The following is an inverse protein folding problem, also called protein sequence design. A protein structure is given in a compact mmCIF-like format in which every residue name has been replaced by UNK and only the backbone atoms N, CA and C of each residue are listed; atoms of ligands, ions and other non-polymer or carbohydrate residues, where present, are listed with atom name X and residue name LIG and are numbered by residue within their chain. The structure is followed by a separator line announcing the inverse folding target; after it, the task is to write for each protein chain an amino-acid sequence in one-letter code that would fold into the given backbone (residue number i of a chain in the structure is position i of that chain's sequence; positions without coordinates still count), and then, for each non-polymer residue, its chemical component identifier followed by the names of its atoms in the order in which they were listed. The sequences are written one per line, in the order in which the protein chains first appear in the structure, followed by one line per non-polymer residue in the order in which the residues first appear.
data_IF_256966895181
#
_entry.id   IF_256966895181
#
_cell.length_a   1.000
_cell.length_b   1.000
_cell.length_c   1.000
_cell.angle_alpha   90.00
_cell.angle_beta   90.00
_cell.angle_gamma   90.00
#
_symmetry.space_group_name_H-M   'P 1'
#
loop_
_entity.id
_entity.type
_entity.pdbx_description
1 polymer ?
#
# COMPACT_ATOMS: atom_id res chain seq x y z
N UNK A 1 8.95 11.36 -28.68
CA UNK A 1 10.71 10.45 -28.09
C UNK A 1 10.70 9.37 -26.63
N UNK A 2 10.80 8.17 -26.69
CA UNK A 2 11.26 7.30 -25.52
C UNK A 2 12.62 7.32 -25.29
N UNK A 3 12.38 6.79 -24.12
CA UNK A 3 13.66 6.36 -22.49
C UNK A 3 14.04 5.59 -23.65
N UNK A 4 15.23 5.65 -23.55
CA UNK A 4 16.46 4.09 -24.14
C UNK A 4 16.56 3.56 -22.98
N UNK A 5 16.62 3.00 -21.85
CA UNK A 5 16.04 2.67 -20.60
C UNK A 5 14.73 1.83 -20.46
N UNK A 6 13.59 2.80 -20.50
CA UNK A 6 12.67 2.02 -20.22
C UNK A 6 11.73 2.01 -21.38
N UNK A 7 11.51 2.35 -22.97
CA UNK A 7 10.82 2.54 -23.42
C UNK A 7 9.74 3.27 -23.44
N UNK A 8 9.53 4.28 -22.08
CA UNK A 8 8.33 4.96 -22.53
C UNK A 8 8.66 6.36 -22.56
N UNK A 9 7.36 6.57 -23.11
CA UNK A 9 7.63 8.78 -23.60
C UNK A 9 7.70 9.55 -22.44
N UNK A 10 8.49 10.34 -22.93
CA UNK A 10 9.27 11.20 -22.59
C UNK A 10 8.81 12.87 -22.33
N UNK A 11 8.98 13.49 -21.54
CA UNK A 11 8.20 15.20 -21.61
C UNK A 11 9.62 15.46 -21.52
N UNK A 12 9.76 16.95 -22.37
CA UNK A 12 11.41 17.18 -22.92
C UNK A 12 12.18 18.53 -21.21
N UNK A 13 10.59 18.70 -20.54
CA UNK A 13 10.94 19.25 -18.78
C UNK A 13 11.67 17.66 -18.06
N UNK A 14 11.39 16.65 -18.05
CA UNK A 14 11.97 15.72 -17.58
C UNK A 14 12.69 14.81 -17.90
N UNK A 15 13.80 15.79 -19.19
CA UNK A 15 14.62 14.35 -20.13
C UNK A 15 16.02 15.13 -20.12
N UNK A 16 17.27 14.07 -20.37
CA UNK A 16 18.48 14.07 -20.49
C UNK A 16 18.34 13.69 -21.40
N UNK A 17 19.33 14.74 -22.55
CA UNK A 17 20.14 14.08 -24.07
C UNK A 17 21.69 13.81 -23.71
N UNK A 18 22.11 13.07 -23.98
CA UNK A 18 23.44 12.72 -23.88
C UNK A 18 24.05 13.67 -25.27
N UNK A 19 24.96 14.52 -24.34
CA UNK A 19 26.12 15.06 -25.53
C UNK A 19 26.87 14.23 -26.56
N UNK A 20 26.99 13.34 -26.59
CA UNK A 20 27.88 12.85 -27.08
C UNK A 20 26.70 11.26 -28.34
N UNK A 21 25.62 10.33 -28.32
CA UNK A 21 25.06 9.72 -28.52
C UNK A 21 23.55 10.28 -28.85
N UNK A 22 23.36 11.21 -28.67
CA UNK A 22 22.32 12.45 -28.74
C UNK A 22 21.03 11.42 -28.31
N UNK A 23 21.16 10.05 -27.31
CA UNK A 23 20.09 9.29 -26.71
C UNK A 23 19.37 10.24 -26.12
N UNK A 24 18.23 9.73 -25.45
CA UNK A 24 17.18 10.67 -24.30
C UNK A 24 16.75 9.73 -23.05
N UNK A 25 17.07 10.30 -22.00
CA UNK A 25 16.93 10.02 -20.77
C UNK A 25 15.69 10.39 -19.85
N UNK A 26 15.06 9.56 -19.30
CA UNK A 26 14.21 10.08 -18.09
C UNK A 26 15.34 10.84 -16.90
N UNK A 27 15.53 11.54 -16.07
CA UNK A 27 16.31 11.87 -15.58
C UNK A 27 16.39 11.07 -14.62
N UNK A 28 15.19 10.40 -13.65
CA UNK A 28 15.50 9.28 -12.32
C UNK A 28 16.21 8.10 -13.45
N UNK A 29 15.59 7.67 -14.16
CA UNK A 29 16.13 5.95 -15.51
C UNK A 29 17.72 6.28 -15.14
N UNK A 30 18.68 7.33 -15.19
CA UNK A 30 20.20 7.94 -15.29
C UNK A 30 20.28 7.74 -13.82
N UNK A 31 19.43 7.76 -12.91
CA UNK A 31 19.90 7.81 -11.50
C UNK A 31 20.25 9.13 -10.99
N UNK A 32 19.71 10.57 -12.09
CA UNK A 32 19.71 12.00 -11.19
C UNK A 32 18.69 12.10 -10.48
N UNK A 33 18.22 12.88 -8.90
CA UNK A 33 17.55 12.45 -7.86
C UNK A 33 16.65 14.73 -9.20
N UNK A 34 15.40 14.22 -8.51
CA UNK A 34 14.88 15.41 -8.87
C UNK A 34 15.29 16.53 -8.45
N UNK A 35 15.58 16.94 -6.97
CA UNK A 35 16.04 18.03 -6.49
C UNK A 35 17.60 18.32 -6.93
N UNK A 36 18.40 17.30 -7.80
CA UNK A 36 19.84 18.01 -8.20
C UNK A 36 19.29 18.13 -9.63
N UNK A 37 18.79 17.46 -10.59
CA UNK A 37 17.94 17.53 -12.06
C UNK A 37 17.75 19.19 -12.26
N UNK A 38 16.87 19.62 -11.00
CA UNK A 38 16.31 21.06 -10.73
C UNK A 38 17.72 21.93 -11.01
N UNK A 39 18.63 21.80 -10.40
CA UNK A 39 19.53 22.27 -10.28
C UNK A 39 20.64 22.69 -11.42
N UNK A 40 21.10 21.25 -11.82
CA UNK A 40 21.44 21.61 -13.31
C UNK A 40 21.58 22.61 -13.84
N UNK A 41 21.88 23.41 -14.10
CA UNK A 41 22.41 24.49 -15.20
C UNK A 41 22.17 23.71 -16.86
N UNK A 42 21.39 24.96 -17.55
CA UNK A 42 21.39 24.64 -19.22
C UNK A 42 22.53 24.03 -19.84
N UNK A 43 23.96 24.38 -19.04
CA UNK A 43 25.01 24.23 -20.00
C UNK A 43 25.39 22.99 -19.32
N UNK A 44 25.39 22.71 -17.98
CA UNK A 44 25.25 21.09 -17.33
C UNK A 44 24.80 20.47 -18.29
N UNK A 45 23.57 20.52 -18.58
CA UNK A 45 22.26 19.33 -19.00
C UNK A 45 22.84 19.43 -20.79
N UNK A 46 23.07 20.78 -21.11
CA UNK A 46 23.87 20.55 -22.91
C UNK A 46 24.84 19.42 -22.69
N UNK A 47 25.88 19.57 -21.79
CA UNK A 47 27.03 18.75 -21.75
C UNK A 47 26.93 17.27 -20.98
N UNK A 48 25.85 16.88 -20.31
CA UNK A 48 25.31 15.79 -19.98
C UNK A 48 25.93 14.48 -21.09
N UNK A 49 26.55 13.30 -20.27
CA UNK A 49 27.14 12.13 -20.94
C UNK A 49 26.14 10.80 -20.33
N UNK A 50 25.86 9.80 -20.87
CA UNK A 50 25.77 8.81 -20.22
C UNK A 50 25.85 8.22 -20.12
N UNK A 51 25.82 6.93 -19.15
CA UNK A 51 27.13 6.25 -18.56
C UNK A 51 27.89 5.08 -19.93
N UNK A 52 27.14 4.77 -20.79
CA UNK A 52 28.14 3.78 -22.05
C UNK A 52 28.81 5.29 -22.80
N UNK A 53 28.47 5.90 -22.46
CA UNK A 53 29.22 7.49 -23.48
C UNK A 53 30.96 7.84 -22.50
N UNK A 54 30.66 7.83 -20.88
CA UNK A 54 31.50 7.96 -20.16
C UNK A 54 32.16 6.87 -19.95
N UNK A 55 31.77 5.72 -20.38
CA UNK A 55 32.66 4.55 -19.97
C UNK A 55 33.74 4.12 -21.31
N UNK A 56 33.24 4.80 -22.60
CA UNK A 56 33.41 4.42 -24.14
C UNK A 56 34.89 5.56 -23.97
N UNK A 57 34.67 6.58 -22.93
CA UNK A 57 35.63 7.96 -23.52
C UNK A 57 36.28 7.23 -22.22
N UNK A 58 36.77 6.47 -21.39
CA UNK A 58 38.13 6.32 -20.37
C UNK A 58 38.46 4.88 -21.31
N UNK A 59 38.17 4.09 -22.11
CA UNK A 59 38.51 3.81 -23.19
C UNK A 59 39.73 4.06 -23.97
N UNK A 60 39.13 5.16 -24.55
CA UNK A 60 40.18 5.83 -25.33
C UNK A 60 41.40 6.29 -25.19
N UNK A 61 41.68 7.01 -23.82
CA UNK A 61 43.12 7.43 -23.40
C UNK A 61 43.90 6.66 -22.66
N UNK A 62 43.57 5.35 -22.91
CA UNK A 62 45.23 4.26 -23.51
C UNK A 62 45.67 4.70 -24.88
N UNK A 63 46.15 5.80 -25.02
CA UNK A 63 47.24 5.83 -26.14
C UNK A 63 47.76 4.80 -26.26
N UNK A 64 47.76 3.56 -27.45
CA UNK A 64 49.08 2.29 -27.89
C UNK A 64 49.76 3.62 -28.47
N UNK A 65 51.20 3.26 -28.91
CA UNK A 65 52.21 4.05 -30.00
C UNK A 65 52.13 3.23 -31.21
N UNK A 66 52.39 3.53 -32.22
CA UNK A 66 52.25 3.16 -33.31
C UNK A 66 53.30 2.08 -33.90
N UNK A 67 52.99 1.37 -34.50
CA UNK A 67 53.25 -0.12 -35.43
C UNK A 67 53.44 0.56 -36.70
N UNK A 68 54.74 0.65 -36.48
CA UNK A 68 55.91 1.24 -38.28
C UNK A 68 56.76 2.23 -37.86
N UNK A 69 58.19 1.80 -37.54
CA UNK A 69 59.27 2.01 -38.20
C UNK A 69 60.42 1.06 -38.35
N UNK A 70 60.79 0.57 -39.64
CA UNK A 70 62.38 0.30 -40.16
C UNK A 70 63.00 -0.18 -38.79
N UNK A 71 64.12 -1.25 -38.67
CA UNK A 71 65.10 -0.93 -37.88
C UNK A 71 66.37 -1.71 -38.88
N UNK A 72 66.85 -0.73 -39.30
CA UNK A 72 68.54 -1.03 -39.52
C UNK A 72 69.11 -1.81 -38.89
N UNK A 73 70.29 -2.79 -39.75
CA UNK A 73 70.92 -3.63 -39.13
C UNK A 73 72.37 -3.09 -38.93
N UNK A 74 72.85 -2.63 -37.31
CA UNK A 74 73.69 -1.98 -36.80
C UNK A 74 74.23 -3.01 -35.81
N UNK A 75 75.29 -3.75 -35.59
CA UNK A 75 75.89 -4.84 -35.07
C UNK A 75 76.76 -4.04 -33.78
N UNK A 76 75.92 -4.12 -32.79
CA UNK A 76 77.22 -3.52 -31.30
C UNK A 76 76.49 -4.77 -30.00
N UNK A 77 78.23 -5.71 -30.27
CA UNK A 77 78.38 -6.25 -28.94
C UNK A 77 78.66 -5.66 -27.49
N UNK A 78 77.31 -6.38 -26.77
CA UNK A 78 76.95 -5.82 -25.55
C UNK A 78 76.97 -7.32 -24.75
N UNK A 79 77.86 -7.42 -23.95
CA UNK A 79 78.29 -8.86 -22.89
C UNK A 79 76.87 -9.63 -22.62
N UNK A 80 76.71 -10.71 -22.86
CA UNK A 80 75.50 -11.30 -21.95
C UNK A 80 76.23 -11.79 -20.16
N UNK A 81 75.89 -10.49 -19.31
CA UNK A 81 75.81 -11.02 -18.53
C UNK A 81 74.76 -11.06 -18.00
N UNK A 82 74.44 -12.49 -17.81
CA UNK A 82 73.81 -13.13 -17.12
C UNK A 82 73.94 -13.06 -15.46
N UNK A 83 73.26 -11.46 -15.38
CA UNK A 83 72.77 -11.48 -13.84
C UNK A 83 71.23 -12.04 -13.54
N UNK A 84 70.70 -13.26 -13.52
CA UNK A 84 69.64 -13.52 -13.01
C UNK A 84 69.98 -13.21 -11.68
N UNK A 85 69.66 -12.16 -10.56
CA UNK A 85 68.94 -12.26 -9.30
C UNK A 85 69.09 -13.79 -9.01
N UNK A 86 69.94 -14.52 -8.07
CA UNK A 86 69.49 -15.30 -7.22
C UNK A 86 68.64 -15.03 -6.36
N UNK A 87 67.40 -15.92 -6.35
CA UNK A 87 65.95 -15.74 -5.06
C UNK A 87 65.21 -15.70 -5.58
N UNK A 88 64.80 -15.99 -7.12
CA UNK A 88 63.02 -16.60 -7.28
C UNK A 88 63.65 -17.90 -6.73
N UNK A 89 63.71 -18.87 -6.02
CA UNK A 89 63.43 -19.87 -5.09
C UNK A 89 62.01 -20.27 -5.06
N UNK A 90 61.48 -21.17 -6.19
CA UNK A 90 60.48 -22.03 -5.17
C UNK A 90 59.98 -22.08 -4.15
N UNK A 91 60.86 -21.88 -3.17
CA UNK A 91 60.12 -21.56 -1.82
C UNK A 91 60.05 -20.09 -1.59
N UNK A 92 60.44 -19.14 -2.18
CA UNK A 92 60.32 -17.60 -2.03
C UNK A 92 58.92 -17.48 -2.36
N UNK A 93 59.12 -18.48 -3.78
CA UNK A 93 57.05 -17.86 -4.57
C UNK A 93 56.06 -18.69 -3.62
N UNK A 94 56.35 -20.20 -3.08
CA UNK A 94 55.52 -20.59 -2.57
C UNK A 94 54.96 -19.67 -1.17
N UNK A 95 55.81 -19.11 -0.36
CA UNK A 95 56.28 -18.19 0.44
C UNK A 95 55.22 -17.07 0.45
N UNK A 96 55.46 -16.60 -0.56
CA UNK A 96 54.77 -15.51 -1.23
C UNK A 96 53.36 -15.82 -1.75
N UNK A 97 53.01 -16.85 -2.43
CA UNK A 97 51.81 -17.57 -2.79
C UNK A 97 51.01 -17.64 -1.26
N UNK A 98 51.38 -18.29 -0.48
CA UNK A 98 50.89 -18.95 0.76
C UNK A 98 50.45 -17.26 1.67
N UNK A 99 51.31 -16.53 1.62
CA UNK A 99 50.52 -15.25 2.17
C UNK A 99 49.65 -14.23 1.15
N UNK A 100 49.23 -14.21 0.35
CA UNK A 100 48.66 -13.77 -0.60
C UNK A 100 47.51 -14.38 -0.44
N UNK A 101 47.24 -16.01 -0.27
CA UNK A 101 46.35 -17.03 -0.04
C UNK A 101 45.86 -16.48 1.61
N UNK A 102 46.37 -16.44 2.50
CA UNK A 102 45.95 -15.61 3.46
C UNK A 102 45.10 -14.61 3.56
N UNK A 103 45.97 -13.93 3.01
CA UNK A 103 45.03 -12.34 2.86
C UNK A 103 44.08 -12.57 1.91
N UNK A 104 43.72 -13.26 1.08
CA UNK A 104 43.00 -13.61 0.25
C UNK A 104 41.55 -14.07 1.08
N UNK A 105 41.75 -14.94 1.81
CA UNK A 105 41.10 -15.80 3.16
C UNK A 105 40.51 -14.71 3.88
N UNK A 106 40.94 -13.76 4.68
CA UNK A 106 40.96 -12.91 5.43
C UNK A 106 40.20 -11.73 4.52
N UNK A 107 40.51 -11.16 4.00
CA UNK A 107 39.60 -10.20 2.89
C UNK A 107 37.91 -11.02 2.59
N UNK A 108 37.80 -11.88 2.28
CA UNK A 108 36.87 -12.84 2.04
C UNK A 108 36.27 -12.66 3.37
N UNK A 109 36.38 -13.43 4.48
CA UNK A 109 35.80 -13.47 5.71
C UNK A 109 35.38 -11.99 6.30
N UNK A 110 36.25 -10.89 6.42
CA UNK A 110 35.54 -9.30 6.04
C UNK A 110 35.03 -9.44 5.74
N UNK A 111 34.87 -9.55 4.31
CA UNK A 111 33.82 -9.52 3.01
C UNK A 111 32.58 -9.96 3.33
N UNK A 112 32.65 -10.96 3.89
CA UNK A 112 31.11 -11.66 4.58
C UNK A 112 30.63 -11.69 5.57
N UNK A 113 31.63 -11.00 6.73
CA UNK A 113 30.44 -10.43 8.02
C UNK A 113 30.38 -9.08 7.50
N UNK A 114 31.07 -8.11 7.01
CA UNK A 114 30.29 -6.90 6.32
C UNK A 114 29.26 -6.64 5.47
N UNK A 115 29.14 -8.13 4.88
CA UNK A 115 27.93 -8.19 4.26
C UNK A 115 26.85 -8.74 5.14
N UNK A 116 27.38 -9.62 5.82
CA UNK A 116 26.36 -10.31 7.17
C UNK A 116 25.66 -9.17 7.64
N UNK A 117 26.44 -8.13 8.28
CA UNK A 117 26.21 -6.96 9.27
C UNK A 117 25.35 -6.10 8.54
N UNK A 118 25.65 -5.76 7.25
CA UNK A 118 24.40 -4.65 6.33
C UNK A 118 22.78 -5.73 6.02
N UNK A 119 23.08 -6.74 5.71
CA UNK A 119 22.14 -7.63 5.88
C UNK A 119 21.10 -7.47 6.74
N UNK A 120 21.42 -8.12 8.40
CA UNK A 120 21.07 -7.68 9.78
C UNK A 120 20.13 -6.36 9.78
N UNK A 121 21.32 -5.48 9.59
CA UNK A 121 20.90 -4.02 9.62
C UNK A 121 19.57 -3.86 8.62
N UNK A 122 20.18 -4.34 7.46
CA UNK A 122 18.54 -4.11 6.37
C UNK A 122 17.31 -4.30 7.21
N UNK A 123 16.82 -6.22 6.98
CA UNK A 123 15.91 -6.89 7.84
C UNK A 123 15.69 -5.81 9.15
N UNK A 124 16.60 -5.47 10.16
CA UNK A 124 15.85 -4.44 10.89
C UNK A 124 15.42 -3.37 10.67
N UNK A 125 15.54 -2.76 9.89
CA UNK A 125 14.90 -1.32 9.11
C UNK A 125 13.67 -2.05 8.06
N UNK A 126 13.71 -2.62 7.84
CA UNK A 126 12.40 -3.23 7.00
C UNK A 126 11.47 -3.46 7.72
N UNK A 127 11.74 -4.16 9.04
CA UNK A 127 10.53 -4.72 9.84
C UNK A 127 10.39 -2.69 10.90
N UNK A 128 11.09 -2.45 10.88
CA UNK A 128 10.57 -0.92 11.68
C UNK A 128 9.78 -0.15 10.53
N UNK A 129 9.97 -0.18 9.51
CA UNK A 129 9.71 0.15 8.55
C UNK A 129 7.76 0.30 8.38
N UNK A 130 7.80 -1.60 8.00
CA UNK A 130 6.70 -2.77 7.72
C UNK A 130 5.41 -2.45 9.50
N UNK A 131 6.10 -1.99 10.32
CA UNK A 131 5.67 -1.68 11.79
C UNK A 131 4.85 -0.19 11.66
N UNK A 132 5.80 0.98 11.28
CA UNK A 132 5.15 2.34 10.67
C UNK A 132 4.06 2.36 10.36
N UNK A 133 4.32 1.74 8.92
CA UNK A 133 3.48 1.57 8.02
C UNK A 133 2.45 1.19 8.18
N UNK A 134 2.28 0.22 8.76
CA UNK A 134 0.93 0.14 9.93
C UNK A 134 0.22 0.55 10.60
N UNK A 135 1.16 1.42 11.68
CA UNK A 135 1.02 2.86 12.42
C UNK A 135 0.02 3.71 11.30
N UNK A 136 0.85 4.08 10.15
CA UNK A 136 0.40 5.19 9.56
C UNK A 136 -1.04 4.50 8.78
N UNK A 137 -1.31 3.72 8.35
CA UNK A 137 -2.68 3.23 7.68
C UNK A 137 -3.37 2.51 9.02
N UNK A 138 -3.45 2.47 10.25
CA UNK A 138 -4.36 2.79 11.27
C UNK A 138 -4.85 3.87 11.88
N UNK A 139 -3.84 4.84 11.43
CA UNK A 139 -4.07 6.50 12.22
C UNK A 139 -5.00 6.88 10.45
N UNK A 140 -4.60 7.13 9.90
CA UNK A 140 -5.33 7.04 8.16
C UNK A 140 -7.28 6.60 8.33
N UNK A 141 -7.18 5.15 8.97
CA UNK A 141 -8.17 4.53 8.34
C UNK A 141 -9.52 4.97 9.82
N UNK A 142 -8.47 5.25 10.94
CA UNK A 142 -9.17 6.11 12.25
C UNK A 142 -9.66 7.74 11.77
N UNK A 143 -8.70 8.35 10.86
CA UNK A 143 -9.34 9.77 10.44
C UNK A 143 -10.29 9.60 9.02
N UNK A 144 -10.23 9.00 8.49
CA UNK A 144 -11.19 8.14 7.36
C UNK A 144 -12.58 8.21 8.47
N UNK A 145 -12.73 7.30 8.99
CA UNK A 145 -13.60 6.91 10.01
C UNK A 145 -14.56 8.16 10.88
N UNK A 146 -13.52 8.94 11.34
CA UNK A 146 -13.75 10.49 11.95
C UNK A 146 -14.40 11.28 10.98
N UNK A 147 -14.31 11.47 9.93
CA UNK A 147 -14.95 12.48 8.99
C UNK A 147 -16.44 11.34 8.29
N UNK A 148 -16.30 10.59 8.35
CA UNK A 148 -17.97 9.79 8.32
C UNK A 148 -18.59 9.45 9.85
N UNK A 149 -18.45 9.81 11.09
CA UNK A 149 -19.29 9.59 11.90
C UNK A 149 -19.83 9.86 12.08
N UNK A 150 -20.68 11.08 11.64
CA UNK A 150 -21.95 11.67 11.37
C UNK A 150 -22.95 10.80 10.16
N UNK A 151 -22.44 9.74 9.34
CA UNK A 151 -22.85 9.58 8.08
C UNK A 151 -23.94 8.58 8.30
N UNK A 152 -24.55 8.18 7.39
CA UNK A 152 -25.50 6.92 7.30
C UNK A 152 -25.58 6.42 5.78
N UNK A 153 -25.29 5.33 5.32
CA UNK A 153 -25.66 4.84 4.43
C UNK A 153 -27.03 3.98 4.16
N UNK A 154 -27.36 4.54 3.06
CA UNK A 154 -29.40 4.14 3.00
C UNK A 154 -28.69 3.37 1.15
N UNK A 155 -29.05 2.40 1.25
CA UNK A 155 -29.21 1.16 0.48
C UNK A 155 -30.78 0.72 -0.50
N UNK A 156 -30.60 0.17 -1.34
CA UNK A 156 -32.24 -0.39 -2.10
C UNK A 156 -33.19 0.96 -2.25
N UNK A 157 -32.97 2.38 -2.04
CA UNK A 157 -33.78 3.10 -2.91
C UNK A 157 -33.63 3.24 -4.73
N UNK A 158 -34.78 3.06 -5.26
CA UNK A 158 -34.91 3.17 -6.75
C UNK A 158 -34.14 4.43 -7.22
N UNK A 159 -33.36 4.81 -7.94
CA UNK A 159 -33.07 5.63 -8.61
C UNK A 159 -33.99 6.22 -9.91
N UNK A 160 -34.17 7.76 -10.13
CA UNK A 160 -35.23 8.51 -10.80
C UNK A 160 -34.39 9.63 -11.15
N UNK A 161 -35.19 9.52 -12.86
CA UNK A 161 -34.43 10.88 -13.91
C UNK A 161 -34.86 11.81 -12.54
N UNK A 162 -33.77 13.33 -12.66
CA UNK A 162 -33.76 14.27 -11.80
C UNK A 162 -34.69 14.27 -10.53
N UNK A 163 -33.43 13.48 -10.09
CA UNK A 163 -34.31 13.36 -8.23
C UNK A 163 -33.48 14.20 -7.07
N UNK A 164 -34.43 14.55 -6.37
CA UNK A 164 -34.14 15.65 -5.23
C UNK A 164 -33.72 14.40 -4.14
N UNK A 165 -32.26 13.94 -3.83
CA UNK A 165 -32.24 13.11 -3.21
C UNK A 165 -32.37 13.45 -1.42
N UNK A 166 -32.32 14.51 -1.16
CA UNK A 166 -32.38 15.63 -0.04
C UNK A 166 -34.22 15.10 0.30
N UNK A 167 -34.84 15.31 -0.43
CA UNK A 167 -36.27 15.07 -0.01
C UNK A 167 -36.15 13.68 -0.11
N UNK A 168 -35.98 12.93 -0.77
CA UNK A 168 -36.37 11.26 -0.19
C UNK A 168 -35.88 10.89 0.80
N UNK A 169 -34.30 11.42 1.25
CA UNK A 169 -33.83 11.26 2.61
C UNK A 169 -34.87 11.94 3.87
N UNK A 170 -35.63 12.85 3.49
CA UNK A 170 -36.35 13.36 4.48
C UNK A 170 -37.87 12.43 4.52
N UNK A 171 -38.41 11.87 3.26
CA UNK A 171 -39.75 11.25 2.96
C UNK A 171 -39.21 9.58 4.41
N UNK A 172 -37.99 9.61 3.65
CA UNK A 172 -37.27 8.25 4.96
C UNK A 172 -37.77 8.56 6.24
N UNK A 173 -36.97 9.57 6.79
CA UNK A 173 -37.06 10.33 7.88
C UNK A 173 -38.68 9.88 8.61
N UNK A 174 -39.26 10.18 7.98
CA UNK A 174 -40.75 10.77 8.22
C UNK A 174 -41.47 9.21 8.40
N UNK A 175 -41.20 8.12 7.71
CA UNK A 175 -41.59 6.77 7.40
C UNK A 175 -41.24 5.84 8.53
N UNK A 176 -39.45 6.46 8.95
CA UNK A 176 -38.98 5.89 10.06
C UNK A 176 -39.41 6.29 11.56
N UNK A 177 -40.13 7.59 11.67
CA UNK A 177 -40.72 7.78 12.90
C UNK A 177 -39.22 9.17 13.48
N UNK A 178 -38.71 9.33 12.55
CA UNK A 178 -37.82 10.42 12.10
C UNK A 178 -37.98 11.95 11.43
N UNK A 179 -39.49 12.33 11.17
CA UNK A 179 -40.17 13.34 11.02
C UNK A 179 -39.34 14.86 11.54
N UNK A 180 -39.15 14.77 12.25
CA UNK A 180 -38.93 16.11 13.53
C UNK A 180 -37.41 16.54 13.27
N UNK A 181 -37.11 15.78 12.17
CA UNK A 181 -35.81 16.80 11.29
C UNK A 181 -36.50 17.73 10.51
N UNK A 182 -34.94 19.16 11.29
CA UNK A 182 -35.03 20.60 10.36
C UNK A 182 -34.44 20.23 8.91
N UNK A 183 -34.32 20.85 8.36
CA UNK A 183 -34.00 20.84 6.55
C UNK A 183 -32.31 20.83 6.97
N UNK A 184 -32.08 21.80 8.04
CA UNK A 184 -30.50 22.02 8.05
C UNK A 184 -29.54 21.10 8.89
N UNK A 185 -30.71 19.71 9.54
CA UNK A 185 -30.12 18.51 9.81
C UNK A 185 -29.37 17.34 9.10
N UNK A 186 -29.69 17.27 7.53
CA UNK A 186 -29.76 17.05 6.87
C UNK A 186 -28.20 18.23 5.86
N UNK A 187 -26.78 17.58 6.47
CA UNK A 187 -26.02 18.82 5.61
C UNK A 187 -25.87 18.29 3.94
N UNK A 188 -26.03 17.02 3.94
CA UNK A 188 -25.68 16.42 2.82
C UNK A 188 -26.41 15.11 2.26
N UNK A 189 -26.65 14.77 1.42
CA UNK A 189 -27.59 13.62 0.84
C UNK A 189 -26.91 13.67 -0.51
N UNK A 190 -25.99 12.33 -1.01
CA UNK A 190 -25.85 12.01 -2.64
C UNK A 190 -25.98 10.86 -2.53
N UNK A 191 -25.84 10.40 -4.27
CA UNK A 191 -25.64 8.57 -4.51
C UNK A 191 -23.77 8.73 -4.74
N UNK A 192 -23.37 7.59 -4.35
CA UNK A 192 -22.20 7.36 -4.71
C UNK A 192 -22.15 6.19 -5.71
N UNK A 193 -21.04 6.05 -6.71
CA UNK A 193 -20.96 5.17 -7.50
C UNK A 193 -20.26 4.26 -6.47
N UNK A 194 -20.82 2.92 -7.14
CA UNK A 194 -20.36 1.32 -6.15
C UNK A 194 -19.63 0.52 -7.40
N UNK A 195 -18.76 -0.54 -6.98
CA UNK A 195 -18.33 -0.98 -8.28
C UNK A 195 -19.50 -2.26 -8.33
N UNK A 196 -20.44 -2.24 -8.03
CA UNK A 196 -21.55 -3.41 -8.86
C UNK A 196 -22.03 -2.14 -9.92
N UNK A 197 -21.95 -2.93 -10.93
CA UNK A 197 -22.42 -2.86 -12.45
C UNK A 197 -24.06 -3.05 -12.26
N UNK A 198 -24.72 -3.49 -11.36
CA UNK A 198 -26.03 -3.58 -11.05
C UNK A 198 -26.87 -3.01 -10.02
N UNK A 199 -28.04 -2.70 -9.41
CA UNK A 199 -28.52 -2.11 -8.60
C UNK A 199 -28.64 -0.55 -8.32
N UNK A 200 -29.48 -0.29 -7.86
CA UNK A 200 -29.23 1.56 -7.42
C UNK A 200 -28.25 1.90 -6.51
N UNK A 201 -27.62 3.21 -6.82
CA UNK A 201 -26.42 3.55 -6.09
C UNK A 201 -27.13 3.65 -4.59
N UNK A 202 -26.11 3.43 -3.97
CA UNK A 202 -26.12 3.95 -2.44
C UNK A 202 -26.41 5.46 -2.25
N UNK A 203 -27.28 5.94 -1.65
CA UNK A 203 -27.42 7.59 -1.02
C UNK A 203 -26.39 7.30 0.61
N UNK A 204 -25.46 8.40 0.69
CA UNK A 204 -24.87 8.34 1.40
C UNK A 204 -25.35 9.92 2.11
N UNK A 205 -25.51 10.03 3.66
CA UNK A 205 -26.30 11.25 3.67
C UNK A 205 -24.93 11.69 5.66
N UNK A 206 -24.80 12.98 4.85
CA UNK A 206 -23.88 13.80 6.45
C UNK A 206 -25.02 14.40 7.21
N UNK A 207 -25.12 14.01 8.42
CA UNK A 207 -26.30 14.06 9.57
C UNK A 207 -25.61 15.49 10.31
N UNK A 208 -25.90 16.63 10.72
CA UNK A 208 -25.43 17.28 11.51
C UNK A 208 -24.82 17.26 12.94
N UNK A 209 -25.17 15.95 13.05
CA UNK A 209 -24.38 15.43 14.64
C UNK A 209 -24.65 13.32 14.63
N UNK A 210 -23.61 13.57 15.11
CA UNK A 210 -23.39 11.63 15.54
C UNK A 210 -24.66 11.44 16.08
N UNK A 211 -25.48 12.20 17.16
CA UNK A 211 -26.67 12.31 17.61
C UNK A 211 -27.68 11.79 16.93
N UNK A 212 -28.10 12.81 16.07
CA UNK A 212 -29.13 12.50 15.18
C UNK A 212 -28.38 11.16 13.87
N UNK A 213 -27.62 10.79 13.55
CA UNK A 213 -27.37 9.30 13.12
C UNK A 213 -27.40 8.21 13.61
N UNK A 214 -27.10 8.55 15.06
CA UNK A 214 -27.40 7.20 16.07
C UNK A 214 -29.19 6.90 16.49
N UNK A 215 -29.59 8.21 16.46
CA UNK A 215 -31.57 8.28 16.07
C UNK A 215 -31.61 7.98 15.59
N UNK A 216 -31.25 7.92 13.68
CA UNK A 216 -32.06 7.11 12.52
C UNK A 216 -31.76 6.15 12.88
N UNK A 217 -30.33 5.38 13.09
CA UNK A 217 -30.17 3.77 13.02
C UNK A 217 -31.19 3.10 13.95
N UNK A 218 -31.07 3.71 15.06
CA UNK A 218 -32.39 2.85 16.17
C UNK A 218 -33.52 3.39 15.86
N UNK A 219 -34.03 4.09 15.32
CA UNK A 219 -35.43 4.34 14.63
C UNK A 219 -35.35 3.19 13.40
N UNK A 220 -34.84 3.12 12.37
CA UNK A 220 -34.73 1.91 11.43
C UNK A 220 -34.93 0.72 12.15
N UNK A 221 -34.05 0.27 12.95
CA UNK A 221 -34.45 -0.50 14.01
C UNK A 221 -35.80 -0.88 14.64
N UNK A 222 -35.95 0.25 15.19
CA UNK A 222 -37.37 0.47 15.93
C UNK A 222 -38.72 -0.02 14.98
N UNK A 223 -38.54 0.62 13.86
CA UNK A 223 -39.82 0.41 13.07
C UNK A 223 -39.65 -1.12 12.65
N UNK A 224 -38.34 -1.63 12.10
CA UNK A 224 -38.53 -3.04 11.93
C UNK A 224 -38.99 -4.29 12.90
N UNK A 225 -38.77 -3.42 14.46
CA UNK A 225 -39.34 -4.25 15.39
C UNK A 225 -40.63 -4.29 15.63
N UNK A 226 -41.04 -2.62 14.86
CA UNK A 226 -42.68 -2.75 15.29
C UNK A 226 -43.66 -3.32 13.74
N UNK A 227 -42.77 -3.58 12.44
CA UNK A 227 -43.59 -4.67 11.44
C UNK A 227 -43.12 -5.69 11.50
N UNK A 228 -42.94 -6.76 12.66
CA UNK A 228 -42.59 -7.64 12.36
C UNK A 228 -41.29 -8.51 11.95
N UNK A 229 -40.23 -7.53 11.61
CA UNK A 229 -38.85 -7.73 11.24
C UNK A 229 -39.01 -7.49 9.99
N UNK A 230 -39.68 -6.76 8.91
CA UNK A 230 -39.98 -6.93 7.76
C UNK A 230 -39.13 -5.42 7.62
N UNK A 231 -38.65 -5.59 5.80
CA UNK A 231 -37.51 -4.60 6.00
C UNK A 231 -38.49 -3.22 5.42
N UNK A 232 -38.02 -1.75 5.42
CA UNK A 232 -38.65 -1.04 4.95
C UNK A 232 -38.57 -0.76 3.67
N UNK A 233 -39.96 -0.79 2.66
CA UNK A 233 -40.25 -1.38 1.73
C UNK A 233 -40.17 0.49 0.56
N UNK A 234 -39.52 0.42 -0.43
CA UNK A 234 -38.86 1.73 -1.36
C UNK A 234 -40.65 2.45 -1.54
N UNK A 235 -41.47 1.54 -2.04
CA UNK A 235 -43.07 1.93 -2.70
C UNK A 235 -43.82 2.95 -0.84
N UNK A 236 -42.96 2.59 0.47
CA UNK A 236 -43.72 3.46 0.92
C UNK A 236 -42.87 4.78 1.21
N UNK A 237 -42.12 4.83 0.48
CA UNK A 237 -41.13 6.49 0.33
C UNK A 237 -41.35 6.88 -0.77
N UNK A 238 -41.86 6.71 -1.83
CA UNK A 238 -42.51 6.78 -3.45
C UNK A 238 -43.47 5.76 -4.23
N UNK A 239 -44.43 6.59 -3.73
CA UNK A 239 -45.34 5.21 -4.87
C UNK A 239 -45.06 4.29 -6.48
N UNK A 240 -44.08 5.52 -6.99
CA UNK A 240 -43.84 4.64 -8.19
C UNK A 240 -42.81 3.71 -8.41
N UNK A 241 -41.78 3.62 -6.72
CA UNK A 241 -40.75 2.24 -6.72
C UNK A 241 -41.62 1.08 -6.60
N UNK A 242 -40.91 0.49 -7.35
CA UNK A 242 -40.98 -0.87 -6.82
C UNK A 242 -40.48 -1.39 -5.51
N UNK A 243 -41.46 -2.35 -4.80
CA UNK A 243 -41.25 -3.44 -3.91
C UNK A 243 -40.01 -3.81 -3.59
N UNK A 244 -38.96 -2.83 -3.48
CA UNK A 244 -37.96 -3.31 -3.10
C UNK A 244 -37.04 -2.56 -1.32
N UNK A 245 -36.31 -3.64 -0.87
CA UNK A 245 -36.01 -3.67 0.77
C UNK A 245 -35.10 -2.08 0.56
N UNK A 246 -35.28 -1.46 1.17
CA UNK A 246 -34.20 -0.14 1.76
C UNK A 246 -33.75 -0.76 3.32
N UNK A 247 -32.14 -0.67 3.05
CA UNK A 247 -31.75 -0.67 4.29
C UNK A 247 -31.00 0.58 4.62
N UNK A 248 -30.50 0.32 5.71
CA UNK A 248 -29.87 1.90 6.63
C UNK A 248 -28.54 1.14 7.28
N UNK A 249 -27.56 1.83 7.26
CA UNK A 249 -26.00 1.48 7.95
C UNK A 249 -25.61 2.60 8.19
N UNK A 250 -24.38 1.92 9.20
CA UNK A 250 -23.13 3.08 9.40
C UNK A 250 -22.88 3.26 8.03
N UNK A 251 -21.97 4.45 7.75
CA UNK A 251 -21.02 4.63 6.60
C UNK A 251 -19.39 4.41 6.83
N UNK A 252 -19.20 2.87 6.85
CA UNK A 252 -18.15 2.58 6.76
C UNK A 252 -16.99 2.59 5.96
N UNK A 253 -16.04 2.76 6.07
CA UNK A 253 -14.65 2.69 5.41
C UNK A 253 -14.52 1.18 5.10
N UNK A 254 -13.45 1.40 3.40
CA UNK A 254 -13.58 -0.52 2.58
C UNK A 254 -12.97 -1.58 3.61
N UNK A 255 -11.77 -0.58 4.25
CA UNK A 255 -11.32 -1.54 5.44
C UNK A 255 -12.45 -2.47 6.72
N UNK A 256 -12.93 -1.12 7.20
CA UNK A 256 -14.07 -1.55 7.97
C UNK A 256 -15.13 -2.84 6.90
N UNK A 257 -15.73 -2.10 6.36
CA UNK A 257 -16.66 -3.54 5.79
C UNK A 257 -16.19 -4.53 5.37
N UNK A 258 -15.08 -4.58 5.07
CA UNK A 258 -14.15 -5.87 4.91
C UNK A 258 -14.26 -6.87 6.24
N UNK A 259 -13.58 -5.99 6.87
CA UNK A 259 -13.66 -6.53 8.80
C UNK A 259 -14.29 -6.93 9.31
N UNK A 260 -15.66 -6.12 8.92
CA UNK A 260 -17.11 -6.56 9.45
C UNK A 260 -17.79 -7.73 8.84
N UNK A 261 -17.57 -7.88 7.23
CA UNK A 261 -17.29 -9.47 6.41
C UNK A 261 -16.92 -10.17 7.32
N UNK A 262 -15.86 -10.62 7.16
CA UNK A 262 -14.89 -11.66 8.01
C UNK A 262 -15.65 -11.90 9.33
N UNK A 263 -15.43 -11.39 10.36
CA UNK A 263 -16.42 -11.33 11.60
C UNK A 263 -17.35 -11.62 11.44
N UNK A 264 -18.37 -11.38 10.94
CA UNK A 264 -19.55 -11.68 10.57
C UNK A 264 -19.56 -13.26 9.90
N UNK A 265 -18.72 -13.45 9.10
CA UNK A 265 -18.50 -15.20 8.43
C UNK A 265 -18.11 -16.11 9.83
N UNK A 266 -16.92 -15.30 10.65
CA UNK A 266 -16.62 -16.22 11.71
C UNK A 266 -17.43 -16.13 12.91
N UNK A 267 -18.34 -15.32 13.27
CA UNK A 267 -19.35 -15.50 13.76
C UNK A 267 -19.81 -16.39 13.84
N UNK A 268 -20.67 -16.52 12.47
CA UNK A 268 -21.45 -17.63 12.14
C UNK A 268 -20.90 -19.02 12.47
N UNK A 269 -19.26 -18.69 11.85
CA UNK A 269 -19.02 -20.38 12.17
C UNK A 269 -18.73 -20.67 13.65
N UNK A 270 -19.01 -20.10 14.62
CA UNK A 270 -18.07 -19.71 16.06
C UNK A 270 -19.63 -19.72 17.05
N UNK A 271 -20.96 -19.81 16.26
CA UNK A 271 -22.09 -19.45 16.56
C UNK A 271 -22.09 -18.61 17.43
N UNK A 272 -21.52 -17.37 17.19
CA UNK A 272 -21.70 -16.22 18.09
C UNK A 272 -23.24 -15.23 17.66
N UNK A 273 -24.12 -14.92 18.53
CA UNK A 273 -25.33 -14.61 18.62
C UNK A 273 -25.50 -13.04 17.53
N UNK A 274 -24.52 -12.41 18.08
CA UNK A 274 -24.35 -10.95 17.70
C UNK A 274 -22.92 -10.32 17.40
N UNK A 275 -22.68 -9.92 15.86
CA UNK A 275 -22.75 -9.00 15.74
C UNK A 275 -22.78 -7.77 14.85
N UNK A 276 -22.33 -6.38 15.66
CA UNK A 276 -23.07 -5.24 15.63
C UNK A 276 -22.35 -3.78 14.91
N UNK A 277 -22.04 -2.99 14.65
CA UNK A 277 -21.37 -1.83 14.82
C UNK A 277 -22.03 -0.67 15.41
N UNK A 278 -21.08 0.40 16.14
CA UNK A 278 -21.18 1.11 17.17
C UNK A 278 -20.24 2.00 16.58
N UNK A 279 -20.36 3.41 16.29
CA UNK A 279 -19.06 4.64 15.87
C UNK A 279 -18.05 3.98 14.99
N UNK A 280 -19.05 2.93 14.10
CA UNK A 280 -17.99 2.64 13.09
C UNK A 280 -17.32 1.57 13.84
N UNK A 281 -16.92 0.89 14.74
CA UNK A 281 -16.22 0.10 15.60
C UNK A 281 -17.05 -1.52 15.93
N UNK A 282 -17.00 -2.46 15.55
CA UNK A 282 -17.23 -3.26 15.18
C UNK A 282 -17.41 -4.34 16.73
N UNK A 283 -18.39 -4.72 17.32
CA UNK A 283 -19.01 -5.53 18.61
C UNK A 283 -18.93 -7.01 18.15
N UNK A 284 -18.68 -7.62 18.98
CA UNK A 284 -19.59 -9.06 18.97
C UNK A 284 -19.42 -9.62 20.62
N UNK A 285 -20.54 -10.35 20.29
CA UNK A 285 -21.22 -11.16 21.80
C UNK A 285 -21.75 -12.32 21.65
N UNK A 286 -21.55 -12.84 22.48
CA UNK A 286 -21.56 -14.46 22.31
C UNK A 286 -23.40 -14.88 22.44
N UNK A 287 -23.40 -14.30 24.15
CA UNK A 287 -25.41 -14.36 24.42
C UNK A 287 -25.41 -13.32 25.01
N UNK A 288 -26.95 -12.97 25.19
CA UNK A 288 -27.32 -11.63 25.73
C UNK A 288 -26.86 -11.38 27.20
N UNK A 289 -25.87 -11.83 28.14
CA UNK A 289 -25.42 -11.57 28.60
C UNK A 289 -23.44 -11.54 28.72
N UNK A 290 -23.34 -12.22 27.60
CA UNK A 290 -21.74 -12.57 27.54
C UNK A 290 -20.90 -11.39 27.03
N UNK A 291 -19.36 -11.31 27.70
CA UNK A 291 -18.69 -10.48 27.24
C UNK A 291 -18.68 -9.71 25.94
N UNK A 292 -19.11 -8.65 25.67
CA UNK A 292 -18.45 -7.70 24.61
C UNK A 292 -17.48 -7.68 24.43
N UNK A 293 -16.82 -7.87 23.00
CA UNK A 293 -15.33 -8.01 22.71
C UNK A 293 -15.48 -6.81 21.29
N UNK A 294 -14.65 -5.92 21.74
CA UNK A 294 -14.52 -5.09 19.94
C UNK A 294 -13.39 -5.95 19.29
N UNK A 295 -13.58 -5.19 17.58
CA UNK A 295 -13.15 -5.85 16.89
C UNK A 295 -12.81 -4.76 15.69
N UNK A 296 -11.07 -4.21 15.97
CA UNK A 296 -11.14 -3.04 15.09
C UNK A 296 -10.56 -2.61 14.32
N UNK A 297 -8.90 -4.14 14.07
CA UNK A 297 -8.31 -4.27 13.40
C UNK A 297 -8.71 -6.08 12.85
N UNK A 298 -7.38 -6.39 11.94
CA UNK A 298 -7.37 -7.83 11.38
C UNK A 298 -6.74 -8.77 12.38
N UNK A 299 -6.14 -8.19 13.73
CA UNK A 299 -5.09 -8.49 14.65
C UNK A 299 -6.60 -9.01 15.62
N UNK A 300 -7.06 -8.17 15.92
CA UNK A 300 -8.36 -8.33 17.27
C UNK A 300 -9.09 -9.40 16.49
N UNK A 301 -9.45 -9.74 15.32
CA UNK A 301 -10.09 -10.48 14.38
C UNK A 301 -9.52 -11.82 14.92
N UNK A 302 -8.33 -11.66 14.60
CA UNK A 302 -7.23 -12.98 14.50
C UNK A 302 -6.93 -13.04 16.44
N UNK A 303 -6.77 -12.77 17.25
CA UNK A 303 -7.42 -13.14 18.91
C UNK A 303 -8.23 -13.75 18.83
N UNK A 304 -9.39 -13.28 18.75
CA UNK A 304 -10.68 -13.78 18.52
C UNK A 304 -10.94 -14.84 18.15
N UNK A 305 -10.45 -15.28 16.94
CA UNK A 305 -10.57 -16.77 16.51
C UNK A 305 -9.81 -17.58 17.06
N UNK A 306 -8.61 -17.13 17.40
CA UNK A 306 -8.00 -18.17 18.61
C UNK A 306 -8.89 -18.47 20.33
N UNK A 307 -9.09 -17.10 20.62
CA UNK A 307 -9.94 -17.58 22.03
C UNK A 307 -11.13 -18.49 21.72
N UNK A 308 -11.82 -18.87 20.45
CA UNK A 308 -12.87 -19.66 20.22
C UNK A 308 -12.20 -20.92 19.67
N UNK A 309 -11.34 -20.78 19.04
CA UNK A 309 -10.89 -22.22 18.48
C UNK A 309 -10.34 -23.11 19.51
N UNK A 310 -9.77 -22.61 20.46
CA UNK A 310 -9.13 -23.12 22.12
C UNK A 310 -10.43 -23.98 23.09
N UNK A 311 -11.55 -22.89 22.73
CA UNK A 311 -13.27 -23.37 23.29
C UNK A 311 -13.57 -24.70 22.31
N UNK A 312 -13.53 -25.24 21.65
CA UNK A 312 -13.98 -26.06 20.35
C UNK A 312 -13.21 -27.33 20.72
N UNK A 313 -12.04 -27.17 20.98
CA UNK A 313 -10.86 -28.20 21.17
C UNK A 313 -10.92 -28.49 23.15
N UNK A 314 -11.41 -27.90 23.76
CA UNK A 314 -11.47 -28.53 25.35
C UNK A 314 -12.50 -28.67 25.68
N UNK A 315 -13.39 -29.15 24.93
CA UNK A 315 -15.17 -29.80 25.27
C UNK A 315 -14.64 -31.38 24.39
N UNK A 316 -14.02 -32.22 24.86
CA UNK A 316 -13.78 -33.35 24.56
C UNK A 316 -12.97 -33.82 25.08
N UNK A 317 -12.23 -33.47 26.21
CA UNK A 317 -11.90 -34.12 26.96
C UNK A 317 -12.17 -34.42 28.55
N UNK A 318 -13.49 -33.81 28.99
CA UNK A 318 -13.90 -34.22 29.79
C UNK A 318 -15.40 -35.15 30.21
N UNK A 319 -14.97 -36.38 29.36
CA UNK A 319 -16.19 -37.56 29.73
C UNK A 319 -15.36 -38.80 29.44
N UNK A 320 -14.43 -38.88 30.44
CA UNK A 320 -13.81 -40.21 31.16
C UNK A 320 -13.65 -40.48 32.33
#
# INVERSE_FOLDING_TARGET
MECIICSDGLNPEDSLRCSVCASVHHYFCVGQGLKNFKKMSQETKANWKCATCKEKMKVKNIASPPLGSTFTAGNENVHHSTILPEALTKDYLDTKFNQLESKMFEMVENLKKDFKTRMDAMETKLAEKDTIIEDLESRLDDLENRSRISNIEIRGVPETKHEEVKALVQRIGVVIGCGDIQEDDIQVAHRVVTKRAEGPKPIIVHLKSRWLKNKWLAAHKKYKAENNFAPLKASEIHQTFKDVPISMFEHLTAKRKFLLSETRAFAKQANLKYVWTRDAVIFVREAEHAKVRKVSNPKQLEELKNVFKYKVGGAASSNA
#
